data_IF_034512740658
#
_entry.id   IF_034512740658
#
_cell.length_a   1.000
_cell.length_b   1.000
_cell.length_c   1.000
_cell.angle_alpha   90.00
_cell.angle_beta   90.00
_cell.angle_gamma   90.00
#
_symmetry.space_group_name_H-M   'P 1'
#
loop_
_entity.id
_entity.type
_entity.pdbx_description
1 polymer ?
#
# COMPACT_ATOMS: atom_id res chain seq x y z
N UNK A 1 -12.18 -0.23 -0.08
CA UNK A 1 -11.33 1.10 0.06
C UNK A 1 -12.15 2.53 0.38
N UNK A 2 -13.57 2.76 -0.43
CA UNK A 2 -14.44 3.54 -0.54
C UNK A 2 -15.12 3.19 0.95
N UNK A 3 -15.53 1.90 1.18
CA UNK A 3 -16.73 2.05 2.44
C UNK A 3 -15.61 2.08 4.01
N UNK A 4 -14.38 1.94 3.78
CA UNK A 4 -13.34 2.14 4.72
C UNK A 4 -13.00 3.81 5.02
N UNK A 5 -13.02 4.67 4.26
CA UNK A 5 -13.15 6.03 4.41
C UNK A 5 -14.30 6.62 4.64
N UNK A 6 -15.41 6.00 3.96
CA UNK A 6 -16.69 6.56 4.45
C UNK A 6 -17.07 6.20 5.66
N UNK A 7 -16.52 5.04 6.71
CA UNK A 7 -17.07 4.62 7.73
C UNK A 7 -15.94 5.07 8.75
N UNK A 8 -14.32 5.63 8.38
CA UNK A 8 -13.64 6.09 9.23
C UNK A 8 -13.84 7.50 8.97
N UNK A 9 -14.78 8.49 8.10
CA UNK A 9 -14.77 9.61 8.04
C UNK A 9 -15.79 10.20 8.90
N UNK A 10 -17.14 9.18 8.96
CA UNK A 10 -18.10 9.90 9.23
C UNK A 10 -18.86 8.97 10.43
N UNK A 11 -18.66 7.76 10.95
CA UNK A 11 -19.12 6.87 11.96
C UNK A 11 -18.22 6.73 13.06
N UNK A 12 -17.15 6.54 13.02
CA UNK A 12 -15.91 5.80 14.24
C UNK A 12 -14.81 6.53 13.61
N UNK A 13 -14.34 6.59 15.27
CA UNK A 13 -13.53 7.82 15.84
C UNK A 13 -11.88 7.40 15.57
N UNK A 14 -11.48 8.79 15.82
CA UNK A 14 -10.11 8.43 14.98
C UNK A 14 -9.33 8.79 16.55
N UNK A 15 -9.86 8.92 17.68
CA UNK A 15 -8.90 8.69 19.01
C UNK A 15 -8.53 7.27 19.17
N UNK A 16 -6.89 7.53 19.80
CA UNK A 16 -6.31 5.83 19.96
C UNK A 16 -6.74 5.16 19.00
N UNK A 17 -6.32 5.02 17.47
CA UNK A 17 -5.99 4.35 16.73
C UNK A 17 -5.43 3.00 16.61
N UNK A 18 -4.55 3.02 17.61
CA UNK A 18 -3.60 1.55 18.29
C UNK A 18 -5.06 0.47 18.71
N UNK A 19 -5.38 1.19 19.52
CA UNK A 19 -6.58 0.26 20.63
C UNK A 19 -7.45 0.39 19.78
N UNK A 20 -8.29 0.92 19.32
CA UNK A 20 -9.42 0.41 18.03
C UNK A 20 -8.89 -0.84 17.06
N UNK A 21 -7.54 -0.52 16.60
CA UNK A 21 -6.91 -1.60 15.68
C UNK A 21 -6.85 -3.01 16.31
N UNK A 22 -6.19 -3.08 17.34
CA UNK A 22 -6.11 -4.30 18.58
C UNK A 22 -7.87 -4.57 18.93
N UNK A 23 -8.81 -3.75 18.78
CA UNK A 23 -10.03 -4.60 19.25
C UNK A 23 -11.03 -5.00 17.81
N UNK A 24 -10.60 -4.27 16.08
CA UNK A 24 -11.09 -4.94 15.40
C UNK A 24 -10.50 -6.36 15.22
N UNK A 25 -9.16 -6.33 15.45
CA UNK A 25 -8.68 -7.44 15.07
C UNK A 25 -8.55 -8.83 15.63
N UNK A 26 -8.90 -8.12 17.21
CA UNK A 26 -9.56 -9.53 18.07
C UNK A 26 -11.02 -9.98 17.60
N UNK A 27 -11.67 -9.02 17.39
CA UNK A 27 -13.40 -9.10 16.91
C UNK A 27 -13.01 -9.79 15.21
N UNK A 28 -12.66 -9.50 14.66
CA UNK A 28 -12.18 -10.35 13.06
C UNK A 28 -11.87 -11.64 13.26
N UNK A 29 -10.45 -11.49 13.87
CA UNK A 29 -10.02 -13.34 14.31
C UNK A 29 -11.11 -14.01 14.75
N UNK A 30 -12.04 -13.55 16.28
CA UNK A 30 -13.14 -14.34 16.90
C UNK A 30 -14.19 -15.25 15.73
N UNK A 31 -14.55 -13.81 14.94
CA UNK A 31 -15.60 -13.64 14.32
C UNK A 31 -15.10 -15.30 13.16
N UNK A 32 -14.05 -15.21 12.83
CA UNK A 32 -13.63 -16.01 11.84
C UNK A 32 -13.58 -17.51 12.01
N UNK A 33 -13.25 -17.48 13.86
CA UNK A 33 -12.95 -18.82 14.11
C UNK A 33 -14.55 -19.33 14.31
N UNK A 34 -14.89 -18.35 15.50
CA UNK A 34 -16.36 -19.16 15.92
C UNK A 34 -17.40 -19.24 15.09
N UNK A 35 -17.71 -18.72 13.77
CA UNK A 35 -19.05 -18.73 13.02
C UNK A 35 -18.90 -20.00 12.32
N UNK A 36 -17.35 -20.37 11.79
CA UNK A 36 -17.51 -20.98 10.52
C UNK A 36 -17.68 -20.36 9.77
N UNK A 37 -17.84 -19.15 9.65
CA UNK A 37 -17.15 -18.09 8.40
C UNK A 37 -16.13 -18.25 7.35
N UNK A 38 -14.98 -18.29 8.08
CA UNK A 38 -13.94 -18.73 7.18
C UNK A 38 -13.81 -19.68 6.32
N UNK A 39 -14.18 -21.01 6.95
CA UNK A 39 -14.34 -22.26 6.41
C UNK A 39 -15.43 -22.07 4.91
N UNK A 40 -16.68 -21.46 5.01
CA UNK A 40 -17.78 -21.17 4.13
C UNK A 40 -17.27 -20.23 2.77
N UNK A 41 -16.65 -19.15 3.32
CA UNK A 41 -16.13 -18.23 2.44
C UNK A 41 -15.15 -19.02 1.28
N UNK A 42 -14.20 -19.77 2.06
CA UNK A 42 -13.01 -20.24 1.63
C UNK A 42 -13.80 -21.85 0.63
N UNK A 43 -14.68 -22.76 0.70
CA UNK A 43 -15.43 -23.48 0.19
C UNK A 43 -16.21 -23.30 -0.90
N UNK A 44 -15.70 -23.23 -2.15
CA UNK A 44 -16.32 -22.99 -3.36
C UNK A 44 -17.98 -23.83 -3.93
N UNK A 45 -17.87 -25.06 -3.14
CA UNK A 45 -19.15 -25.55 -3.61
C UNK A 45 -20.08 -25.12 -2.12
N UNK A 46 -19.89 -24.90 -1.15
CA UNK A 46 -20.68 -23.77 -0.21
C UNK A 46 -21.01 -22.65 -0.57
N UNK A 47 -20.17 -21.77 -1.04
CA UNK A 47 -20.17 -20.41 -1.56
C UNK A 47 -20.63 -20.11 -2.76
N UNK A 48 -22.01 -20.37 -3.51
CA UNK A 48 -22.08 -20.32 -5.00
C UNK A 48 -22.35 -19.24 -5.32
N UNK A 49 -22.18 -18.33 -5.22
CA UNK A 49 -22.53 -16.80 -5.64
C UNK A 49 -23.62 -16.04 -6.34
N UNK A 50 -24.64 -17.12 -5.56
CA UNK A 50 -25.85 -17.29 -6.14
C UNK A 50 -26.78 -15.54 -6.40
N UNK A 51 -26.78 -14.84 -5.28
CA UNK A 51 -27.15 -13.48 -5.22
C UNK A 51 -26.11 -12.30 -4.21
N UNK A 52 -26.49 -11.03 -4.68
CA UNK A 52 -25.63 -10.05 -4.54
C UNK A 52 -24.66 -9.74 -2.77
N UNK A 53 -25.03 -10.40 -2.52
CA UNK A 53 -24.09 -10.57 -0.86
C UNK A 53 -23.29 -11.83 -0.72
N UNK A 54 -23.73 -13.42 -1.31
CA UNK A 54 -22.86 -14.13 -1.92
C UNK A 54 -21.77 -13.87 -2.74
N UNK A 55 -22.07 -13.08 -3.36
CA UNK A 55 -20.96 -12.21 -4.36
C UNK A 55 -20.18 -11.45 -3.97
N UNK A 56 -20.61 -10.80 -2.87
CA UNK A 56 -19.72 -10.10 -2.15
C UNK A 56 -19.40 -10.51 -0.70
N UNK A 57 -19.26 -11.63 -0.43
CA UNK A 57 -19.53 -12.26 1.13
C UNK A 57 -17.81 -11.88 1.12
N UNK A 58 -16.69 -12.31 0.84
CA UNK A 58 -15.49 -11.81 0.50
C UNK A 58 -14.97 -10.55 1.11
N UNK A 59 -15.76 -9.62 0.96
CA UNK A 59 -15.41 -8.28 1.13
C UNK A 59 -16.47 -8.00 1.86
N UNK A 60 -17.55 -8.09 2.54
CA UNK A 60 -18.54 -7.68 3.59
C UNK A 60 -17.46 -8.59 4.76
N UNK A 61 -17.06 -9.70 4.49
CA UNK A 61 -16.64 -10.66 6.05
C UNK A 61 -15.08 -9.48 5.99
N UNK A 62 -14.31 -9.47 5.04
CA UNK A 62 -13.01 -8.92 4.86
C UNK A 62 -13.11 -7.58 5.72
N UNK A 63 -14.17 -6.93 5.48
CA UNK A 63 -14.09 -5.31 6.01
C UNK A 63 -13.80 -4.86 7.47
N UNK A 64 -13.79 -5.98 8.33
CA UNK A 64 -13.54 -5.73 10.21
C UNK A 64 -11.87 -5.95 10.24
N UNK A 65 -11.55 -6.92 9.07
CA UNK A 65 -9.70 -6.71 9.33
C UNK A 65 -9.27 -6.12 8.52
N UNK A 66 -9.76 -5.30 7.03
CA UNK A 66 -9.09 -4.13 6.45
C UNK A 66 -9.56 -2.65 7.14
N UNK A 67 -10.04 -2.57 8.48
CA UNK A 67 -10.30 -1.54 9.41
C UNK A 67 -9.20 -1.43 9.94
N UNK A 68 -8.79 -2.97 10.76
CA UNK A 68 -7.54 -3.24 11.69
C UNK A 68 -6.86 -2.58 10.78
N UNK A 69 -6.10 -2.64 9.68
CA UNK A 69 -5.26 -2.73 9.01
C UNK A 69 -5.25 -1.44 9.25
N UNK A 70 -6.08 -0.76 8.43
CA UNK A 70 -6.33 0.90 8.65
C UNK A 70 -6.02 1.85 9.85
N UNK A 71 -6.52 1.00 10.87
CA UNK A 71 -6.37 2.03 12.09
C UNK A 71 -4.75 1.69 12.52
N UNK A 72 -4.50 0.14 12.25
CA UNK A 72 -2.96 0.03 12.47
C UNK A 72 -2.11 1.14 11.94
N UNK A 73 -2.19 1.31 10.44
CA UNK A 73 -1.52 2.26 9.74
C UNK A 73 -1.43 4.04 10.34
N UNK A 74 -2.36 3.82 10.75
CA UNK A 74 -3.08 5.35 10.95
C UNK A 74 -1.95 5.36 12.18
N UNK A 75 -1.89 4.54 13.45
CA UNK A 75 -1.12 4.66 14.67
C UNK A 75 0.27 4.46 14.19
N UNK A 76 0.83 3.86 13.53
CA UNK A 76 2.05 3.76 12.72
C UNK A 76 1.99 4.98 12.20
N UNK A 77 0.98 5.91 11.68
CA UNK A 77 1.52 7.29 10.55
C UNK A 77 1.49 8.25 12.13
N UNK A 78 0.68 8.11 13.11
CA UNK A 78 1.16 9.18 13.77
C UNK A 78 2.20 9.08 15.02
N UNK A 79 3.12 8.16 15.56
CA UNK A 79 4.40 7.67 15.86
C UNK A 79 5.20 8.33 14.82
N UNK A 80 4.91 8.64 13.46
CA UNK A 80 5.76 9.04 12.29
C UNK A 80 5.73 10.45 12.35
N UNK A 81 4.62 10.76 12.58
CA UNK A 81 4.50 12.14 12.87
C UNK A 81 4.90 13.45 13.55
N UNK A 82 5.02 12.72 14.67
CA UNK A 82 5.53 13.11 16.24
C UNK A 82 7.03 13.16 15.80
N UNK A 83 7.62 13.92 14.72
CA UNK A 83 8.72 13.80 14.43
C UNK A 83 9.52 15.33 14.49
N UNK A 84 10.73 15.67 14.95
CA UNK A 84 11.00 16.76 14.87
C UNK A 84 11.95 17.22 13.49
N UNK A 85 11.86 18.67 13.15
CA UNK A 85 12.72 18.86 12.03
C UNK A 85 13.66 18.02 11.89
N UNK A 86 14.68 17.92 12.99
CA UNK A 86 16.28 17.68 13.24
C UNK A 86 16.25 16.09 12.36
N UNK A 87 17.71 15.90 11.34
CA UNK A 87 17.79 15.14 10.95
C UNK A 87 18.63 13.81 11.45
N UNK A 88 18.72 14.32 12.91
CA UNK A 88 18.96 12.93 13.87
C UNK A 88 17.40 12.01 14.31
N UNK A 89 16.31 12.80 14.54
CA UNK A 89 15.19 12.26 14.54
C UNK A 89 14.87 11.60 13.74
N UNK A 90 15.01 11.69 12.19
CA UNK A 90 14.83 11.09 10.88
C UNK A 90 15.31 10.08 11.34
N UNK A 91 16.38 9.90 11.16
CA UNK A 91 17.43 8.76 11.41
C UNK A 91 17.29 7.57 12.28
N UNK A 92 16.84 8.48 13.34
CA UNK A 92 16.46 7.66 14.68
C UNK A 92 14.82 6.97 14.16
N UNK A 93 13.85 7.90 13.52
CA UNK A 93 12.71 6.98 13.33
C UNK A 93 12.52 5.67 11.95
N UNK A 94 13.93 6.17 10.98
CA UNK A 94 13.83 5.08 10.60
C UNK A 94 14.25 3.77 11.19
N UNK A 95 14.84 4.14 12.00
CA UNK A 95 15.84 2.99 12.86
C UNK A 95 14.57 2.47 13.39
N UNK A 96 13.18 2.60 14.03
CA UNK A 96 12.35 2.21 14.77
C UNK A 96 11.45 1.73 13.66
N UNK A 97 11.33 2.21 12.18
CA UNK A 97 10.36 1.35 11.36
C UNK A 97 10.97 0.27 11.09
N UNK A 98 12.19 -0.03 10.68
CA UNK A 98 12.80 -1.38 9.99
C UNK A 98 12.83 -2.28 11.46
N UNK A 99 13.30 -1.72 12.59
CA UNK A 99 12.94 -2.58 14.05
C UNK A 99 11.17 -3.06 14.61
N UNK A 100 10.57 -1.85 14.11
CA UNK A 100 8.91 -2.62 14.17
C UNK A 100 9.26 -3.14 12.78
N UNK A 101 9.02 -3.23 11.41
CA UNK A 101 8.77 -4.44 10.69
C UNK A 101 9.27 -5.62 11.21
N UNK A 102 10.56 -5.46 11.71
CA UNK A 102 11.61 -6.59 12.00
C UNK A 102 10.39 -7.76 13.46
N UNK A 103 10.15 -7.08 14.45
CA UNK A 103 9.04 -7.11 15.40
C UNK A 103 8.02 -7.71 14.68
N UNK A 104 7.14 -6.92 13.64
CA UNK A 104 6.09 -7.34 13.12
C UNK A 104 6.06 -8.78 11.86
N UNK A 105 7.49 -8.62 11.82
CA UNK A 105 7.44 -10.22 10.77
C UNK A 105 7.59 -11.79 11.43
N UNK A 106 8.41 -10.95 13.08
CA UNK A 106 8.97 -12.14 13.86
C UNK A 106 6.70 -12.73 14.35
N UNK A 107 6.55 -12.00 14.60
CA UNK A 107 4.49 -11.72 14.76
C UNK A 107 4.06 -12.52 13.64
N UNK A 108 4.12 -12.18 12.37
CA UNK A 108 3.73 -12.67 11.46
C UNK A 108 3.94 -14.34 11.33
N UNK A 109 4.92 -14.69 11.28
CA UNK A 109 5.78 -16.07 11.40
C UNK A 109 5.35 -16.65 12.63
N UNK A 110 5.35 -16.23 13.70
CA UNK A 110 4.39 -16.87 14.43
C UNK A 110 2.95 -17.20 14.48
N UNK A 111 1.61 -15.88 14.06
CA UNK A 111 0.84 -16.21 13.52
C UNK A 111 0.65 -17.45 12.26
N UNK A 112 1.29 -17.41 11.53
CA UNK A 112 1.22 -18.01 10.87
C UNK A 112 1.42 -20.08 11.04
N UNK A 113 1.73 -19.98 12.27
CA UNK A 113 2.25 -20.86 12.92
C UNK A 113 1.08 -21.41 13.86
N UNK A 114 0.46 -20.86 14.36
CA UNK A 114 -0.25 -20.61 15.50
C UNK A 114 -2.30 -20.33 14.64
N UNK A 115 -2.03 -19.98 13.93
CA UNK A 115 -3.42 -19.57 12.99
C UNK A 115 -3.84 -20.02 11.86
N UNK A 116 -3.26 -19.62 11.09
CA UNK A 116 -3.54 -19.96 9.57
C UNK A 116 -2.74 -19.36 8.66
N UNK A 117 -2.18 -19.84 7.46
CA UNK A 117 -1.67 -19.35 6.81
C UNK A 117 -2.22 -17.49 6.11
N UNK A 118 -1.69 -16.58 5.71
CA UNK A 118 -1.67 -15.85 5.04
C UNK A 118 -3.11 -15.87 3.78
N UNK A 119 -4.56 -15.48 4.21
CA UNK A 119 -5.88 -15.29 3.27
C UNK A 119 -5.84 -14.13 3.23
N UNK A 120 -5.79 -13.73 1.63
CA UNK A 120 -5.89 -12.32 1.21
C UNK A 120 -7.59 -12.36 1.27
N UNK A 121 -8.38 -13.47 1.15
CA UNK A 121 -9.94 -13.20 0.77
C UNK A 121 -10.86 -12.90 2.07
N UNK A 122 -10.40 -13.26 3.23
CA UNK A 122 -10.62 -13.43 4.29
C UNK A 122 -10.08 -12.42 5.13
N UNK A 123 -8.82 -11.98 5.29
CA UNK A 123 -8.03 -10.78 5.51
C UNK A 123 -8.07 -11.41 7.10
N UNK A 124 -7.73 -12.55 7.03
CA UNK A 124 -7.22 -13.13 8.77
C UNK A 124 -6.18 -12.58 9.17
N UNK A 125 -5.57 -12.62 10.57
CA UNK A 125 -5.01 -12.09 10.83
C UNK A 125 -3.51 -12.01 11.07
N UNK A 126 -2.93 -13.22 10.41
CA UNK A 126 -1.53 -13.17 9.64
C UNK A 126 -1.49 -12.74 8.63
N UNK A 127 -2.59 -12.40 7.86
CA UNK A 127 -2.84 -11.48 6.53
C UNK A 127 -2.55 -10.09 6.61
N UNK A 128 -2.97 -9.36 7.98
CA UNK A 128 -3.22 -7.98 8.57
C UNK A 128 -1.41 -7.83 9.12
N UNK A 129 -1.10 -9.09 9.33
CA UNK A 129 0.59 -8.92 9.95
C UNK A 129 1.35 -8.85 8.91
N UNK A 130 1.25 -9.61 7.98
CA UNK A 130 2.14 -9.24 6.73
C UNK A 130 1.90 -8.46 6.14
N UNK A 131 0.53 -7.26 5.68
CA UNK A 131 0.50 -6.13 5.34
C UNK A 131 1.30 -4.93 6.07
N UNK A 132 1.05 -4.75 7.60
CA UNK A 132 1.52 -4.32 8.34
C UNK A 132 3.07 -4.43 8.23
N UNK A 133 3.67 -5.75 8.66
CA UNK A 133 5.08 -6.10 7.95
C UNK A 133 6.25 -5.08 6.68
N UNK A 134 5.08 -5.48 5.25
CA UNK A 134 5.50 -4.88 4.27
C UNK A 134 5.27 -3.48 4.38
N UNK A 135 4.37 -3.07 4.31
CA UNK A 135 4.02 -1.72 4.43
C UNK A 135 5.16 -0.55 5.24
N UNK A 136 5.38 -1.02 6.69
CA UNK A 136 6.18 -0.58 7.47
C UNK A 136 7.59 -0.82 6.87
N UNK A 137 8.17 -1.44 6.88
CA UNK A 137 9.70 -1.38 5.53
C UNK A 137 9.65 -1.14 4.73
N UNK A 138 8.53 -0.97 4.13
CA UNK A 138 8.31 0.08 2.67
C UNK A 138 8.52 1.32 2.74
N UNK A 139 7.71 1.81 3.97
CA UNK A 139 7.56 3.15 4.80
C UNK A 139 9.04 3.76 5.37
N UNK A 140 9.89 2.20 5.87
CA UNK A 140 11.05 2.95 6.31
C UNK A 140 12.33 2.55 4.91
N UNK A 141 12.02 2.42 3.50
CA UNK A 141 12.73 2.21 2.54
C UNK A 141 12.69 4.01 2.14
N UNK A 142 11.50 4.45 2.14
CA UNK A 142 10.50 5.42 1.49
C UNK A 142 11.14 6.43 2.38
N UNK A 143 11.39 6.61 3.48
CA UNK A 143 12.21 7.64 4.77
C UNK A 143 13.51 7.44 4.19
N UNK A 144 14.10 5.74 3.85
CA UNK A 144 15.53 6.25 4.01
C UNK A 144 16.09 6.84 2.81
N UNK A 145 15.19 6.64 1.57
CA UNK A 145 15.46 7.24 0.26
C UNK A 145 15.48 9.35 0.08
N UNK A 146 14.23 9.43 0.97
CA UNK A 146 14.15 10.92 1.37
C UNK A 146 15.20 11.37 2.05
N UNK A 147 15.80 10.98 3.06
CA UNK A 147 16.52 11.28 3.71
C UNK A 147 18.09 11.11 2.64
N UNK A 148 18.52 10.27 2.32
CA UNK A 148 19.71 10.19 1.16
C UNK A 148 19.28 11.32 0.03
N UNK A 149 18.27 11.91 -0.37
CA UNK A 149 18.07 12.82 -1.70
C UNK A 149 17.81 14.10 -0.71
N UNK A 150 17.43 14.16 0.29
CA UNK A 150 18.08 15.39 1.10
C UNK A 150 19.04 15.55 1.37
N UNK A 151 20.28 14.98 2.09
CA UNK A 151 21.29 15.15 2.25
C UNK A 151 22.30 15.46 0.70
N UNK A 152 22.31 14.28 -0.21
CA UNK A 152 22.63 14.89 -1.21
C UNK A 152 22.31 16.51 -1.53
N UNK A 153 20.90 16.50 -1.96
CA UNK A 153 20.51 17.90 -2.12
C UNK A 153 21.17 18.79 -1.31
N UNK A 154 21.76 19.10 -0.19
CA UNK A 154 22.14 19.36 0.78
C UNK A 154 23.68 19.49 0.45
N UNK A 155 24.02 18.59 -0.09
CA UNK A 155 25.61 18.06 -0.03
C UNK A 155 25.90 18.96 -1.94
N UNK A 156 24.47 18.84 -2.37
CA UNK A 156 24.85 19.43 -4.25
C UNK A 156 24.65 20.83 -4.01
N UNK A 157 24.54 22.28 -2.98
CA UNK A 157 24.57 23.37 -3.10
C UNK A 157 25.78 24.21 -2.70
N UNK A 158 26.58 24.15 -3.88
CA UNK A 158 27.03 25.54 -3.94
C UNK A 158 26.75 26.69 -4.90
N UNK A 159 26.31 27.45 -4.45
CA UNK A 159 25.82 28.66 -4.94
C UNK A 159 24.40 28.86 -5.66
N UNK A 160 23.48 29.90 -4.62
CA UNK A 160 22.66 30.18 -5.05
C UNK A 160 22.42 30.77 -6.35
N UNK A 161 22.65 30.76 -7.45
CA UNK A 161 21.73 31.66 -8.50
C UNK A 161 20.49 32.62 -7.89
N UNK A 162 20.23 33.89 -7.87
CA UNK A 162 19.16 34.74 -7.33
C UNK A 162 18.18 34.65 -8.55
N UNK A 163 17.17 33.69 -7.63
CA UNK A 163 15.96 33.18 -8.58
C UNK A 163 15.34 31.99 -8.40
N UNK A 164 15.91 30.94 -7.81
CA UNK A 164 15.72 29.54 -7.53
C UNK A 164 15.22 29.66 -6.14
N UNK A 165 13.37 28.97 -5.87
CA UNK A 165 13.27 28.96 -4.69
C UNK A 165 13.78 27.77 -3.71
N UNK A 166 14.11 27.65 -2.62
CA UNK A 166 14.92 27.02 -1.57
C UNK A 166 13.75 26.33 -1.56
N UNK A 167 12.40 25.87 -1.73
CA UNK A 167 11.30 25.93 -1.21
C UNK A 167 10.76 24.50 -2.48
N UNK A 168 11.23 24.66 -3.88
CA UNK A 168 10.64 23.91 -4.73
C UNK A 168 10.47 22.88 -4.43
N UNK A 169 9.40 22.00 -4.68
CA UNK A 169 9.01 20.73 -4.15
C UNK A 169 9.88 19.81 -5.10
N UNK A 170 10.89 19.29 -4.68
CA UNK A 170 11.25 18.42 -5.81
C UNK A 170 10.56 17.13 -5.50
N UNK A 171 9.50 17.26 -7.07
CA UNK A 171 9.08 16.15 -7.06
C UNK A 171 9.92 14.88 -8.09
N UNK A 172 9.99 14.00 -7.83
CA UNK A 172 11.09 13.07 -8.98
C UNK A 172 10.11 13.16 -9.98
N UNK A 173 10.81 13.04 -11.05
CA UNK A 173 10.41 13.69 -12.22
C UNK A 173 9.50 12.21 -12.89
N UNK A 174 9.81 11.24 -12.58
CA UNK A 174 8.83 9.84 -12.92
C UNK A 174 7.61 10.33 -12.24
N UNK A 175 7.41 10.51 -11.14
CA UNK A 175 6.34 10.59 -10.42
C UNK A 175 5.48 11.85 -10.55
N UNK A 176 5.81 13.11 -11.50
CA UNK A 176 5.28 13.93 -11.58
C UNK A 176 4.68 13.77 -13.39
N UNK A 177 5.54 13.03 -14.40
CA UNK A 177 4.90 12.38 -14.97
C UNK A 177 3.92 11.47 -15.12
N UNK A 178 3.83 10.34 -14.17
CA UNK A 178 2.97 9.59 -13.91
C UNK A 178 1.50 10.11 -12.99
N UNK A 179 1.77 11.18 -12.67
CA UNK A 179 0.48 11.98 -12.04
C UNK A 179 -0.64 12.63 -13.10
N UNK A 180 0.59 13.60 -13.88
CA UNK A 180 -0.17 14.26 -15.06
C UNK A 180 -1.00 13.25 -16.25
N UNK A 181 -0.46 12.30 -16.44
CA UNK A 181 -1.10 10.55 -17.25
C UNK A 181 -1.87 9.72 -16.37
N UNK A 182 -2.31 10.07 -15.10
CA UNK A 182 -2.83 8.40 -14.12
C UNK A 182 -3.75 8.16 -14.53
N UNK A 183 -4.88 8.74 -15.88
CA UNK A 183 -6.02 7.98 -16.56
C UNK A 183 -5.39 6.81 -17.70
N UNK A 184 -4.48 7.56 -18.16
CA UNK A 184 -3.63 6.68 -19.24
C UNK A 184 -2.76 5.27 -18.54
N UNK A 185 -2.11 5.91 -17.51
CA UNK A 185 -1.18 5.21 -16.82
C UNK A 185 -2.14 3.67 -16.11
N UNK A 186 -3.35 4.23 -16.10
CA UNK A 186 -4.00 2.99 -15.43
C UNK A 186 -4.79 2.08 -16.22
N UNK A 187 -5.06 2.82 -17.52
CA UNK A 187 -5.67 2.18 -19.06
C UNK A 187 -4.56 1.28 -19.58
N UNK A 188 -3.21 1.66 -19.63
CA UNK A 188 -2.38 0.91 -20.22
C UNK A 188 -1.70 -0.27 -19.02
N UNK A 189 -1.48 -0.01 -17.54
CA UNK A 189 -1.59 -0.85 -16.97
C UNK A 189 -2.97 -2.15 -16.83
N UNK A 190 -3.99 -1.75 -17.35
CA UNK A 190 -4.86 -2.76 -16.77
C UNK A 190 -5.14 -3.25 -18.11
N UNK A 191 -4.85 -3.23 -19.55
CA UNK A 191 -4.57 -3.81 -20.81
C UNK A 191 -3.25 -4.71 -20.39
N UNK A 192 -1.75 -4.49 -20.57
CA UNK A 192 -1.23 -5.20 -20.30
C UNK A 192 -0.70 -6.19 -19.12
N UNK A 193 -1.94 -5.76 -18.09
CA UNK A 193 -2.48 -6.95 -16.74
C UNK A 193 -2.85 -8.32 -17.70
N UNK A 194 -3.73 -7.50 -18.09
CA UNK A 194 -4.37 -9.19 -19.11
C UNK A 194 -3.75 -9.75 -20.29
N UNK A 195 -3.08 -8.74 -20.91
CA UNK A 195 -2.20 -9.47 -22.14
C UNK A 195 -1.00 -10.24 -21.09
N UNK A 196 -0.32 -9.75 -19.93
CA UNK A 196 0.39 -11.14 -19.52
C UNK A 196 -0.35 -12.09 -18.78
N UNK A 197 -1.23 -12.07 -18.14
CA UNK A 197 -2.67 -12.88 -17.50
C UNK A 197 -3.09 -14.31 -18.89
N UNK A 198 -3.16 -13.73 -20.12
CA UNK A 198 -2.96 -14.28 -21.13
C UNK A 198 -1.90 -15.28 -21.76
N UNK A 199 -1.19 -14.03 -22.17
CA UNK A 199 0.08 -14.71 -22.23
C UNK A 199 1.08 -16.07 -21.54
N UNK A 200 0.76 -15.59 -19.76
CA UNK A 200 1.40 -16.71 -19.09
C UNK A 200 0.74 -16.88 -17.81
N UNK A 201 0.44 -18.43 -17.10
CA UNK A 201 -0.33 -18.93 -16.74
C UNK A 201 0.21 -17.96 -15.37
N UNK A 202 -0.12 -16.96 -15.19
CA UNK A 202 0.45 -16.33 -13.83
C UNK A 202 0.37 -17.00 -12.27
N UNK A 203 -0.82 -17.66 -12.58
CA UNK A 203 -0.95 -18.38 -11.36
C UNK A 203 -0.19 -19.55 -10.69
N UNK A 204 0.73 -20.37 -11.77
CA UNK A 204 1.31 -21.42 -11.56
C UNK A 204 2.97 -21.17 -11.45
N UNK A 205 3.49 -19.69 -12.00
CA UNK A 205 4.68 -19.39 -12.33
C UNK A 205 5.43 -19.10 -10.81
N UNK A 206 7.06 -19.81 -10.80
CA UNK A 206 7.25 -19.48 -9.51
C UNK A 206 8.00 -18.30 -9.28
N UNK A 207 8.15 -17.88 -7.63
CA UNK A 207 8.84 -16.54 -7.66
C UNK A 207 9.50 -15.58 -8.57
N UNK A 208 11.71 -16.71 -8.69
CA UNK A 208 11.86 -15.98 -9.73
C UNK A 208 11.91 -16.08 -11.24
N UNK A 209 10.56 -16.16 -11.73
CA UNK A 209 9.90 -16.13 -13.08
C UNK A 209 9.11 -14.55 -13.09
N UNK A 210 8.15 -14.83 -11.84
CA UNK A 210 7.04 -13.71 -11.77
C UNK A 210 7.42 -12.48 -11.42
N UNK A 211 8.80 -12.30 -10.73
CA UNK A 211 9.80 -10.90 -10.06
C UNK A 211 10.15 -10.35 -11.37
N UNK A 212 10.96 -11.08 -12.57
CA UNK A 212 11.28 -10.09 -13.69
C UNK A 212 10.20 -9.96 -14.54
N UNK A 213 8.81 -10.45 -14.33
CA UNK A 213 7.68 -10.25 -15.34
C UNK A 213 7.12 -9.02 -14.48
N UNK A 214 7.04 -8.63 -13.50
CA UNK A 214 6.85 -7.59 -12.73
C UNK A 214 7.46 -6.52 -13.10
N UNK A 215 8.85 -6.68 -12.94
CA UNK A 215 9.82 -5.50 -13.10
C UNK A 215 9.90 -5.07 -14.43
N UNK A 216 9.76 -6.20 -15.47
CA UNK A 216 9.47 -5.57 -17.03
C UNK A 216 8.09 -5.16 -17.11
N UNK A 217 7.49 -5.24 -16.85
CA UNK A 217 5.58 -5.02 -16.25
C UNK A 217 5.76 -3.27 -15.89
N UNK A 218 5.86 -2.97 -14.68
CA UNK A 218 6.28 -1.64 -14.42
C UNK A 218 7.04 -0.53 -15.18
N UNK A 219 8.03 -1.33 -15.39
CA UNK A 219 9.14 -0.60 -16.35
C UNK A 219 8.57 -0.35 -17.99
N UNK A 220 8.09 -1.00 -18.32
CA UNK A 220 7.05 -0.31 -19.08
C UNK A 220 5.99 0.21 -19.32
N UNK A 221 5.64 0.58 -18.52
CA UNK A 221 4.10 1.63 -18.15
C UNK A 221 4.78 2.29 -17.73
N UNK A 222 5.55 2.67 -16.74
CA UNK A 222 6.42 3.69 -16.01
C UNK A 222 7.59 4.22 -17.28
N UNK A 223 7.63 3.85 -17.75
CA UNK A 223 9.07 4.04 -18.95
C UNK A 223 7.86 4.61 -20.40
N UNK A 224 6.50 4.50 -20.28
CA UNK A 224 6.20 4.96 -21.38
C UNK A 224 5.31 6.33 -21.37
N UNK A 225 4.72 6.06 -20.06
CA UNK A 225 4.32 7.65 -19.05
C UNK A 225 5.47 8.65 -19.40
N UNK A 226 6.87 8.47 -19.04
CA UNK A 226 7.95 9.44 -19.24
C UNK A 226 7.84 9.87 -20.79
N UNK A 227 8.23 8.41 -21.47
CA UNK A 227 8.41 8.42 -22.90
C UNK A 227 7.13 9.88 -23.26
N UNK A 228 5.50 9.90 -23.27
CA UNK A 228 5.09 10.85 -23.46
C UNK A 228 5.33 12.08 -22.83
N UNK A 229 5.48 12.11 -21.89
CA UNK A 229 5.95 13.29 -21.02
C UNK A 229 7.23 14.29 -22.05
N UNK A 230 8.24 13.16 -22.14
CA UNK A 230 9.29 14.18 -22.87
C UNK A 230 8.70 13.92 -24.21
N UNK A 231 8.18 13.36 -25.28
CA UNK A 231 7.64 14.13 -26.26
C UNK A 231 6.55 15.38 -26.25
N UNK A 232 6.11 16.16 -25.00
CA UNK A 232 4.96 16.63 -24.83
C UNK A 232 3.64 16.37 -25.55
N UNK A 233 3.30 15.10 -25.68
CA UNK A 233 2.09 14.86 -26.19
C UNK A 233 1.22 15.39 -25.57
N UNK A 234 0.39 16.73 -25.76
CA UNK A 234 -0.87 16.70 -24.40
C UNK A 234 -2.00 15.71 -25.05
N UNK A 235 -2.24 15.30 -24.27
CA UNK A 235 -3.48 15.00 -24.43
C UNK A 235 -5.06 15.81 -24.14
N UNK A 236 -6.08 16.18 -24.91
CA UNK A 236 -6.12 16.88 -24.49
C UNK A 236 -7.12 17.31 -22.89
N UNK A 237 -6.83 18.45 -21.79
CA UNK A 237 -7.17 18.37 -20.75
C UNK A 237 -7.79 19.72 -20.67
N UNK A 238 -8.50 20.00 -20.16
CA UNK A 238 -9.19 21.34 -20.13
C UNK A 238 -8.57 22.35 -19.29
N UNK A 239 -8.76 23.56 -20.21
CA UNK A 239 -8.28 25.02 -19.49
C UNK A 239 -8.92 24.59 -17.85
N UNK A 240 -7.89 25.27 -16.84
CA UNK A 240 -8.49 25.31 -15.83
C UNK A 240 -9.23 26.78 -15.79
N UNK A 241 -10.23 26.93 -15.32
CA UNK A 241 -10.99 28.08 -15.05
C UNK A 241 -10.58 28.09 -13.35
N UNK A 242 -10.28 29.26 -13.93
CA UNK A 242 -9.67 30.64 -12.42
C UNK A 242 -11.22 30.92 -11.56
#
# INVERSE_FOLDING_TARGET
MAAIRILSSSILPRCYPLVLSVIFGICHQTMLKSTGLQAWILDESANRRENLITANAEGLTSLMGYLTIFYASLAIGEFMAKTSIRIKSWIRRCFQLFALSLILFFIQIAAEKCVDPPCRRVVNATYIFSQLTLMTFATGVCLSIQMFNTVAWCSSFPQFSNGEDPYSVVSPCLSDSINRHSLLFFLVSNVLTGLVNLSVDAHRQPPHIAFPILLAYVTVCTGLMHFLEYRKIKFATRPHAE
#
